data_IF_765931588170
#
_entry.id   IF_765931588170
#
_cell.length_a   1.000
_cell.length_b   1.000
_cell.length_c   1.000
_cell.angle_alpha   90.00
_cell.angle_beta   90.00
_cell.angle_gamma   90.00
#
_symmetry.space_group_name_H-M   'P 1'
#
loop_
_entity.id
_entity.type
_entity.pdbx_description
1 polymer ?
#
# COMPACT_ATOMS: atom_id res chain seq x y z
N UNK A 1 0.55 28.40 -21.61
CA UNK A 1 0.28 28.37 -20.59
C UNK A 1 1.68 29.34 -19.94
N UNK A 2 1.07 30.21 -18.93
CA UNK A 2 1.80 31.45 -18.58
C UNK A 2 2.27 30.90 -17.11
N UNK A 3 3.59 31.37 -16.43
CA UNK A 3 4.38 31.46 -15.54
C UNK A 3 3.52 32.08 -14.34
N UNK A 4 3.31 30.96 -13.10
CA UNK A 4 3.08 31.21 -12.22
C UNK A 4 3.63 32.46 -11.81
N UNK A 5 3.02 33.37 -11.20
CA UNK A 5 3.98 34.69 -10.08
C UNK A 5 3.26 34.82 -8.90
N UNK A 6 3.71 33.54 -8.02
CA UNK A 6 3.89 33.41 -6.75
C UNK A 6 3.85 35.16 -5.96
N UNK A 7 2.98 35.43 -5.14
CA UNK A 7 2.66 36.27 -4.39
C UNK A 7 3.73 36.32 -2.94
N UNK A 8 4.00 35.28 -2.66
CA UNK A 8 5.44 35.05 -1.65
C UNK A 8 5.93 33.59 -2.13
N UNK A 9 7.19 33.87 -1.91
CA UNK A 9 7.93 32.93 -1.56
C UNK A 9 8.24 32.33 -0.57
N UNK A 10 8.76 30.96 -0.03
CA UNK A 10 9.36 30.28 0.49
C UNK A 10 11.31 30.56 0.16
N UNK A 11 12.04 30.99 1.62
CA UNK A 11 13.24 30.99 1.38
C UNK A 11 13.95 29.79 1.22
N UNK A 12 15.22 29.19 0.49
CA UNK A 12 15.78 28.04 0.98
C UNK A 12 17.03 28.11 1.62
N UNK A 13 16.92 28.07 2.93
CA UNK A 13 18.35 27.66 3.44
C UNK A 13 19.02 26.60 3.22
N UNK A 14 20.46 26.86 2.83
CA UNK A 14 21.39 25.99 3.04
C UNK A 14 22.25 25.99 4.31
N UNK A 15 21.89 26.38 5.08
CA UNK A 15 22.61 26.40 6.55
C UNK A 15 22.57 25.05 7.34
N UNK A 16 21.64 24.25 6.88
CA UNK A 16 21.46 23.27 7.43
C UNK A 16 20.89 22.93 9.02
N UNK A 17 20.63 21.95 9.21
CA UNK A 17 20.14 21.37 10.97
C UNK A 17 20.80 20.89 12.04
N UNK A 18 20.38 20.96 13.20
CA UNK A 18 21.49 20.44 14.18
C UNK A 18 20.39 19.61 14.88
N UNK A 19 20.86 18.73 15.98
CA UNK A 19 19.73 18.25 17.08
C UNK A 19 18.63 18.76 17.93
N UNK A 20 18.53 18.65 18.15
CA UNK A 20 17.28 19.71 18.48
C UNK A 20 16.62 21.11 17.86
N UNK A 21 16.73 20.93 16.78
CA UNK A 21 16.39 22.49 16.01
C UNK A 21 15.11 21.86 15.60
N UNK A 22 13.97 23.24 15.62
CA UNK A 22 12.70 22.73 15.34
C UNK A 22 12.17 22.55 13.92
N UNK A 23 11.68 20.99 13.85
CA UNK A 23 11.55 21.07 12.22
C UNK A 23 10.31 20.68 11.89
N UNK A 24 9.67 21.29 10.78
CA UNK A 24 8.07 21.38 10.50
C UNK A 24 8.05 20.78 8.89
N UNK A 25 6.40 19.95 8.85
CA UNK A 25 6.47 19.30 7.79
C UNK A 25 5.03 20.11 7.48
N UNK A 26 4.45 20.88 6.34
CA UNK A 26 3.08 21.18 6.12
C UNK A 26 3.03 20.04 5.12
N UNK A 27 1.81 19.27 5.36
CA UNK A 27 1.15 18.58 4.20
C UNK A 27 0.05 17.78 4.78
N UNK A 28 -0.89 17.26 3.56
CA UNK A 28 -2.12 16.37 4.19
C UNK A 28 -1.89 14.46 3.73
N UNK A 29 -2.18 14.23 5.67
CA UNK A 29 -1.68 12.57 5.42
C UNK A 29 -2.98 11.96 4.47
N UNK A 30 -2.99 10.93 3.71
CA UNK A 30 -3.33 10.43 2.58
C UNK A 30 -4.41 9.70 4.14
N UNK A 31 -3.95 9.00 4.87
CA UNK A 31 -4.71 8.26 5.87
C UNK A 31 -4.05 8.30 7.51
N UNK A 32 -4.85 8.00 8.58
CA UNK A 32 -4.29 8.02 9.62
C UNK A 32 -5.15 6.66 10.57
N UNK A 33 -5.04 5.70 10.99
CA UNK A 33 -5.33 4.65 11.48
C UNK A 33 -5.12 4.27 13.47
N UNK A 34 -5.72 5.38 13.70
CA UNK A 34 -5.55 6.22 15.10
C UNK A 34 -6.23 4.60 16.46
N UNK A 35 -7.38 4.33 15.10
CA UNK A 35 -8.47 3.83 16.80
C UNK A 35 -8.22 1.98 16.14
N UNK A 36 -7.26 1.39 15.69
CA UNK A 36 -7.28 0.13 15.37
C UNK A 36 -7.46 -0.51 16.70
N UNK A 37 -8.38 -1.67 16.51
CA UNK A 37 -8.70 -2.78 17.91
C UNK A 37 -6.33 -3.37 18.18
N UNK A 38 -6.61 -3.98 19.00
CA UNK A 38 -5.72 -5.07 19.31
C UNK A 38 -5.43 -6.25 18.15
N UNK A 39 -6.91 -6.41 18.01
CA UNK A 39 -6.69 -7.47 16.50
C UNK A 39 -6.46 -6.97 15.11
N UNK A 40 -6.73 -6.10 14.81
CA UNK A 40 -5.84 -5.17 13.44
C UNK A 40 -4.81 -5.01 13.83
N UNK A 41 -4.05 -4.70 14.87
CA UNK A 41 -2.70 -4.01 14.64
C UNK A 41 -2.13 -5.98 14.64
N UNK A 42 -2.27 -6.92 15.54
CA UNK A 42 -1.99 -7.93 15.45
C UNK A 42 -1.74 -8.78 14.13
N UNK A 43 -3.06 -8.36 13.26
CA UNK A 43 -3.57 -8.87 12.10
C UNK A 43 -2.40 -8.35 10.60
N UNK A 44 -2.27 -7.12 11.34
CA UNK A 44 -1.02 -6.16 10.64
C UNK A 44 0.49 -6.26 10.91
N UNK A 45 0.48 -6.45 11.39
CA UNK A 45 2.00 -7.13 11.99
C UNK A 45 2.34 -8.08 11.84
N UNK A 46 1.39 -9.27 11.86
CA UNK A 46 2.12 -10.74 11.65
C UNK A 46 1.42 -11.20 10.70
N UNK A 47 0.76 -10.93 9.93
CA UNK A 47 0.44 -10.99 8.60
C UNK A 47 0.42 -10.25 7.22
N UNK A 48 0.10 -8.78 7.35
CA UNK A 48 -0.20 -7.95 6.23
C UNK A 48 1.31 -7.60 5.84
N UNK A 49 1.31 -7.19 6.90
CA UNK A 49 2.77 -6.01 6.68
C UNK A 49 4.48 -7.40 6.04
N UNK A 50 4.35 -7.84 7.39
CA UNK A 50 5.66 -9.01 6.35
C UNK A 50 5.09 -9.33 4.79
N UNK A 51 3.78 -10.00 4.55
CA UNK A 51 3.69 -10.31 3.06
C UNK A 51 3.88 -9.42 2.38
N UNK A 52 3.44 -7.98 2.66
CA UNK A 52 3.44 -7.05 1.73
C UNK A 52 4.88 -6.98 1.18
N UNK A 53 5.52 -6.78 2.79
CA UNK A 53 7.19 -6.07 2.70
C UNK A 53 8.35 -7.38 1.78
N UNK A 54 7.98 -8.37 1.71
CA UNK A 54 8.48 -9.33 1.18
C UNK A 54 8.74 -9.28 -0.36
N UNK A 55 7.33 -8.84 -0.87
CA UNK A 55 6.74 -8.95 -2.33
C UNK A 55 7.36 -7.98 -2.85
N UNK A 56 7.22 -6.54 -2.21
CA UNK A 56 7.32 -5.84 -2.85
C UNK A 56 9.23 -5.02 -2.70
N UNK A 57 9.73 -6.16 -1.27
CA UNK A 57 10.77 -5.53 -2.02
C UNK A 57 12.02 -6.88 -2.46
N UNK A 58 11.31 -8.50 -3.36
CA UNK A 58 11.42 -8.67 -4.28
C UNK A 58 11.29 -8.22 -5.68
N UNK A 59 9.90 -7.02 -6.17
CA UNK A 59 9.58 -7.11 -7.27
C UNK A 59 10.96 -5.27 -7.43
N UNK A 60 10.93 -4.70 -6.06
CA UNK A 60 11.77 -3.47 -5.90
C UNK A 60 13.16 -3.87 -6.46
N UNK A 61 13.81 -5.07 -5.86
CA UNK A 61 15.17 -5.41 -6.33
C UNK A 61 15.04 -6.26 -8.00
N UNK A 62 14.16 -7.02 -8.49
CA UNK A 62 13.96 -6.99 -9.69
C UNK A 62 14.46 -5.61 -10.95
N UNK A 63 13.03 -4.88 -10.33
CA UNK A 63 13.46 -3.58 -11.17
C UNK A 63 14.53 -2.38 -11.01
N UNK A 64 15.10 -2.47 -9.56
CA UNK A 64 16.54 -1.75 -9.57
C UNK A 64 17.48 -2.31 -10.31
N UNK A 65 17.40 -3.27 -10.35
CA UNK A 65 18.49 -4.85 -11.24
C UNK A 65 18.48 -4.18 -12.64
N UNK A 66 17.29 -3.89 -13.24
CA UNK A 66 17.41 -3.61 -14.48
C UNK A 66 17.58 -1.91 -15.00
N UNK A 67 17.02 -0.97 -13.52
CA UNK A 67 17.31 0.35 -14.08
C UNK A 67 18.71 0.32 -13.72
N UNK A 68 19.64 0.14 -12.66
CA UNK A 68 20.76 -0.30 -12.82
C UNK A 68 21.66 -0.05 -14.06
N UNK A 69 21.42 -0.68 -14.88
CA UNK A 69 21.69 -1.40 -16.51
C UNK A 69 21.37 -0.45 -17.17
N UNK A 70 20.25 0.23 -17.61
CA UNK A 70 19.75 0.91 -18.64
C UNK A 70 19.17 2.20 -18.02
N UNK A 71 19.65 3.68 -18.07
CA UNK A 71 19.41 4.54 -18.01
C UNK A 71 17.90 5.02 -18.49
N UNK A 72 17.42 4.15 -19.76
CA UNK A 72 16.26 4.51 -20.49
C UNK A 72 15.07 3.82 -19.50
N UNK A 73 15.26 2.34 -18.91
CA UNK A 73 14.54 1.73 -18.02
C UNK A 73 14.39 2.40 -16.79
N UNK A 74 15.19 3.25 -16.48
CA UNK A 74 15.83 3.91 -15.08
C UNK A 74 14.55 5.18 -15.10
N UNK A 75 14.57 5.35 -16.44
CA UNK A 75 13.32 6.74 -16.75
C UNK A 75 12.13 6.52 -16.34
N UNK A 76 11.84 5.42 -17.19
CA UNK A 76 10.45 4.65 -17.45
C UNK A 76 9.61 4.22 -16.28
N UNK A 77 10.83 3.15 -15.28
CA UNK A 77 10.48 2.67 -13.80
C UNK A 77 10.65 4.00 -12.77
N UNK A 78 10.84 4.91 -12.58
CA UNK A 78 11.13 5.52 -11.58
C UNK A 78 9.71 5.76 -10.97
N UNK A 79 8.85 6.09 -11.24
CA UNK A 79 7.95 6.59 -10.76
C UNK A 79 6.82 5.40 -10.19
N UNK A 80 7.13 4.29 -10.89
CA UNK A 80 6.52 2.98 -10.78
C UNK A 80 7.34 2.49 -9.18
N UNK A 81 8.66 2.78 -9.05
CA UNK A 81 9.87 1.96 -8.49
C UNK A 81 9.47 2.81 -6.81
N UNK A 82 9.23 4.19 -6.77
CA UNK A 82 9.28 4.93 -5.97
C UNK A 82 7.62 4.69 -5.21
N UNK A 83 6.79 4.52 -6.12
CA UNK A 83 5.29 4.25 -5.50
C UNK A 83 5.54 3.04 -4.57
N UNK A 84 6.26 1.97 -4.94
CA UNK A 84 6.65 0.42 -4.49
C UNK A 84 7.38 0.86 -2.97
N UNK A 85 8.46 1.68 -3.18
CA UNK A 85 9.26 2.11 -1.94
C UNK A 85 8.63 2.95 -0.70
N UNK A 86 7.54 4.06 -1.43
CA UNK A 86 6.67 4.90 -0.40
C UNK A 86 5.90 3.48 0.55
N UNK A 87 5.32 3.13 -0.34
CA UNK A 87 4.39 1.65 0.50
C UNK A 87 5.29 0.77 1.31
N UNK A 88 6.59 0.28 0.85
CA UNK A 88 7.08 -0.58 1.38
C UNK A 88 7.63 -0.06 3.00
N UNK A 89 8.25 1.61 2.89
CA UNK A 89 8.94 2.46 3.72
C UNK A 89 7.52 2.32 4.86
N UNK A 90 6.54 2.66 4.34
CA UNK A 90 5.22 3.25 4.94
C UNK A 90 5.03 1.67 6.09
N UNK A 91 4.92 0.47 5.56
CA UNK A 91 4.53 -1.10 6.26
C UNK A 91 5.80 -1.11 6.77
N UNK A 92 6.86 -0.97 6.77
CA UNK A 92 8.10 -1.21 7.47
C UNK A 92 8.22 -0.32 8.91
N UNK A 93 8.35 0.27 8.30
CA UNK A 93 8.28 1.64 10.15
C UNK A 93 6.79 1.21 10.39
N UNK A 94 5.88 0.97 10.20
CA UNK A 94 4.65 0.70 10.85
C UNK A 94 4.73 -0.28 11.75
N UNK A 95 5.39 -1.58 10.95
CA UNK A 95 6.04 -3.15 11.62
C UNK A 95 6.81 -2.70 12.80
N UNK A 96 7.79 -1.99 12.22
CA UNK A 96 9.14 -1.96 13.64
C UNK A 96 8.41 -0.89 14.39
N UNK A 97 7.82 -0.25 14.04
CA UNK A 97 6.86 0.97 15.43
C UNK A 97 6.28 0.33 16.24
N UNK A 98 5.12 -1.37 15.46
CA UNK A 98 4.49 -1.77 16.50
C UNK A 98 5.49 -2.63 17.04
N UNK A 99 6.42 -3.46 16.88
CA UNK A 99 7.24 -4.51 17.76
C UNK A 99 7.95 -3.53 18.91
N UNK A 100 8.65 -2.18 18.53
CA UNK A 100 9.33 -1.39 19.59
C UNK A 100 8.52 -0.96 20.40
N UNK A 101 7.22 -0.22 20.16
CA UNK A 101 6.69 -0.05 20.84
C UNK A 101 5.64 -0.38 21.75
N UNK A 102 5.47 -2.16 21.10
CA UNK A 102 4.51 -3.67 22.06
C UNK A 102 2.74 -2.36 21.68
N UNK A 103 2.70 -2.13 20.57
CA UNK A 103 1.09 -1.40 19.96
C UNK A 103 0.34 -1.96 20.74
N UNK A 104 0.46 -4.10 20.42
CA UNK A 104 -0.49 -4.40 20.38
C UNK A 104 -1.25 -4.89 21.97
N UNK A 105 -0.45 -4.73 23.02
CA UNK A 105 -0.54 -4.67 24.27
C UNK A 105 -0.79 -3.19 24.73
N UNK A 106 -0.22 -2.24 24.30
CA UNK A 106 -1.34 -1.35 24.63
C UNK A 106 -2.75 -1.10 24.27
N UNK A 107 -2.66 -1.35 23.37
CA UNK A 107 -3.98 -1.77 22.69
C UNK A 107 -5.33 -2.65 23.21
N UNK A 108 -4.45 -3.51 24.02
CA UNK A 108 -5.27 -5.17 24.92
C UNK A 108 -5.09 -4.11 26.15
N UNK A 109 -4.30 -3.35 26.36
CA UNK A 109 -4.87 -2.92 28.41
C UNK A 109 -5.98 -1.62 27.86
N UNK A 110 -5.80 -0.58 26.81
CA UNK A 110 -6.99 0.14 26.12
C UNK A 110 -8.55 -0.85 26.14
N UNK A 111 -8.54 -1.94 25.39
CA UNK A 111 -9.41 -2.89 25.28
C UNK A 111 -9.86 -3.59 26.92
N UNK A 112 -8.90 -3.64 27.78
CA UNK A 112 -9.47 -4.35 29.04
C UNK A 112 -10.16 -3.01 29.37
N UNK A 113 -9.35 -1.98 29.55
CA UNK A 113 -10.40 -0.88 30.32
C UNK A 113 -11.50 -0.46 29.76
N UNK A 114 -12.20 -0.74 28.82
CA UNK A 114 -12.72 0.12 27.67
C UNK A 114 -14.38 -1.62 28.26
N UNK A 115 -13.68 -2.74 28.23
CA UNK A 115 -14.93 -3.71 28.75
C UNK A 115 -15.06 -3.55 29.94
N UNK A 116 -14.03 -2.80 31.22
CA UNK A 116 -14.38 -2.96 32.20
C UNK A 116 -15.32 -1.67 32.51
N UNK A 117 -15.53 -1.01 31.83
CA UNK A 117 -16.72 0.46 31.61
C UNK A 117 -17.36 0.23 30.95
N UNK A 118 -17.55 -0.99 30.25
CA UNK A 118 -18.78 -1.70 29.69
C UNK A 118 -19.68 -2.71 31.00
N UNK A 119 -19.03 -3.61 31.30
CA UNK A 119 -19.20 -4.44 32.67
C UNK A 119 -19.80 -3.32 33.84
N UNK A 120 -19.42 -2.81 33.48
CA UNK A 120 -19.89 -1.27 34.92
C UNK A 120 -21.46 -1.01 34.46
N UNK A 121 -22.25 -1.09 33.68
CA UNK A 121 -23.88 -1.11 33.36
C UNK A 121 -24.31 -2.30 32.70
N UNK A 122 -25.41 -2.65 33.08
CA UNK A 122 -26.47 -3.98 32.53
C UNK A 122 -26.58 -3.70 30.81
N UNK A 123 -27.22 -2.08 30.59
CA UNK A 123 -27.27 -1.15 29.35
C UNK A 123 -26.64 -1.35 28.54
N UNK A 124 -25.04 -0.98 29.00
CA UNK A 124 -23.80 -1.33 27.88
C UNK A 124 -23.41 -2.40 28.37
N UNK A 125 -23.79 -3.54 28.46
CA UNK A 125 -22.90 -5.09 28.27
C UNK A 125 -24.01 -5.23 27.69
N UNK A 126 -25.56 -5.01 28.14
CA UNK A 126 -26.39 -5.89 26.40
C UNK A 126 -26.08 -5.67 25.00
N UNK A 127 -26.19 -4.04 25.02
CA UNK A 127 -25.33 -3.37 23.78
C UNK A 127 -23.99 -4.17 23.37
N UNK A 128 -22.89 -3.59 24.66
CA UNK A 128 -21.62 -4.17 23.51
C UNK A 128 -20.63 -4.71 24.33
N UNK A 129 -20.68 -5.94 25.10
CA UNK A 129 -20.50 -7.31 25.87
C UNK A 129 -19.64 -7.98 24.76
N UNK A 130 -20.64 -8.25 23.59
CA UNK A 130 -19.59 -9.35 22.82
C UNK A 130 -18.89 -8.70 21.57
N UNK A 131 -18.56 -7.18 21.69
CA UNK A 131 -17.49 -6.41 20.59
C UNK A 131 -16.55 -7.46 20.43
N UNK A 132 -15.84 -7.08 22.06
CA UNK A 132 -14.43 -7.74 21.25
C UNK A 132 -13.92 -9.22 20.79
N UNK A 133 -15.49 -9.88 21.43
CA UNK A 133 -15.28 -10.98 20.53
C UNK A 133 -15.50 -11.63 19.21
N UNK A 134 -16.30 -10.56 18.72
CA UNK A 134 -17.01 -10.16 17.28
C UNK A 134 -15.76 -9.94 16.64
N UNK A 135 -15.24 -8.97 17.04
CA UNK A 135 -13.83 -8.38 16.25
C UNK A 135 -12.86 -9.77 16.45
N UNK A 136 -12.33 -10.20 17.30
CA UNK A 136 -11.67 -11.35 17.49
C UNK A 136 -11.66 -12.52 16.65
N UNK A 137 -12.98 -13.08 16.46
CA UNK A 137 -14.16 -14.22 15.31
C UNK A 137 -13.53 -13.56 14.11
N UNK A 138 -13.79 -12.34 13.73
CA UNK A 138 -13.92 -11.64 12.45
C UNK A 138 -12.33 -11.63 11.95
N UNK A 139 -11.34 -10.76 12.66
CA UNK A 139 -9.91 -11.05 12.47
C UNK A 139 -9.18 -12.23 11.94
N UNK A 140 -9.93 -13.77 12.92
CA UNK A 140 -9.04 -14.30 12.76
C UNK A 140 -10.12 -15.45 11.33
N UNK A 141 -11.31 -15.39 11.36
CA UNK A 141 -12.24 -15.78 10.06
C UNK A 141 -11.30 -14.97 8.81
N UNK A 142 -10.60 -14.36 8.88
CA UNK A 142 -10.38 -13.44 7.22
C UNK A 142 -8.62 -13.76 7.42
N UNK A 143 -8.04 -14.08 8.11
CA UNK A 143 -6.73 -14.42 8.46
C UNK A 143 -6.52 -15.28 6.93
N UNK A 144 -6.44 -16.10 6.66
CA UNK A 144 -6.21 -17.60 5.81
C UNK A 144 -6.72 -16.84 4.14
N UNK A 145 -7.82 -15.99 4.21
CA UNK A 145 -7.99 -14.91 2.89
C UNK A 145 -7.39 -14.06 2.42
N UNK A 146 -6.76 -13.23 3.88
CA UNK A 146 -5.92 -12.09 3.48
C UNK A 146 -4.89 -12.98 2.84
N UNK A 147 -4.38 -13.43 3.80
CA UNK A 147 -3.06 -14.09 2.90
C UNK A 147 -3.13 -14.09 1.88
N UNK A 148 -3.93 -15.10 1.63
CA UNK A 148 -3.91 -15.25 -0.63
C UNK A 148 -4.03 -14.39 -1.00
N UNK A 149 -5.10 -13.32 -0.58
CA UNK A 149 -5.78 -12.38 -1.48
C UNK A 149 -4.37 -10.88 -1.46
N UNK A 150 -3.59 -11.01 -0.21
CA UNK A 150 -2.60 -10.20 -0.42
C UNK A 150 -1.42 -10.54 -1.44
N UNK A 151 -0.87 -11.74 -1.58
CA UNK A 151 -0.43 -12.39 -2.53
C UNK A 151 -0.57 -12.45 -3.37
N UNK A 152 -2.39 -12.43 -3.99
CA UNK A 152 -3.07 -12.18 -5.34
C UNK A 152 -3.00 -11.06 -5.59
N UNK A 153 -2.87 -9.91 -4.62
CA UNK A 153 -3.09 -8.36 -4.63
C UNK A 153 -1.56 -8.07 -5.44
N UNK A 154 -0.87 -8.16 -4.78
CA UNK A 154 0.50 -8.03 -4.53
C UNK A 154 1.12 -8.28 -6.39
N UNK A 155 1.24 -10.03 -6.43
CA UNK A 155 1.95 -10.39 -7.92
C UNK A 155 0.94 -10.21 -8.89
N UNK A 156 0.09 -10.58 -8.49
CA UNK A 156 -1.40 -10.72 -9.85
C UNK A 156 -1.96 -9.16 -10.20
N UNK A 157 -2.22 -8.27 -9.05
CA UNK A 157 -3.04 -6.89 -10.08
C UNK A 157 -2.09 -6.33 -9.38
N UNK A 158 -1.38 -6.11 -8.50
CA UNK A 158 0.44 -4.69 -8.90
C UNK A 158 1.36 -5.31 -9.18
N UNK A 159 1.54 -6.30 -9.47
CA UNK A 159 2.97 -7.31 -9.53
C UNK A 159 3.56 -7.01 -11.06
N UNK A 160 2.81 -6.72 -12.02
CA UNK A 160 2.92 -6.12 -13.30
C UNK A 160 2.15 -4.61 -13.91
N UNK A 161 2.96 -3.81 -14.65
CA UNK A 161 2.26 -2.81 -14.97
C UNK A 161 1.27 -3.77 -16.25
N UNK A 162 2.02 -4.72 -16.98
CA UNK A 162 0.69 -5.54 -17.93
C UNK A 162 -0.66 -6.03 -16.88
N UNK A 163 -0.45 -6.74 -16.03
CA UNK A 163 -1.29 -7.21 -15.36
C UNK A 163 -2.77 -5.88 -14.76
N UNK A 164 -2.17 -4.77 -14.69
CA UNK A 164 -2.66 -3.62 -14.39
C UNK A 164 -3.54 -3.01 -15.67
N UNK A 165 -2.62 -2.81 -16.42
CA UNK A 165 -3.10 -2.74 -17.59
C UNK A 165 -4.65 -3.18 -18.29
N UNK A 166 -4.24 -4.62 -18.49
CA UNK A 166 -5.23 -5.63 -19.13
C UNK A 166 -6.49 -5.45 -17.74
N UNK A 167 -6.32 -5.31 -16.35
CA UNK A 167 -7.63 -5.36 -15.76
C UNK A 167 -8.12 -3.94 -16.21
N UNK A 168 -7.43 -2.65 -16.22
CA UNK A 168 -8.10 -1.88 -16.40
C UNK A 168 -8.81 -1.92 -17.90
N UNK A 169 -8.32 -2.15 -18.82
CA UNK A 169 -8.87 -2.58 -20.46
C UNK A 169 -9.76 -3.47 -20.32
N UNK A 170 -10.04 -4.42 -19.69
CA UNK A 170 -11.02 -5.31 -19.36
C UNK A 170 -12.48 -4.93 -18.27
N UNK A 171 -11.99 -3.73 -17.72
CA UNK A 171 -13.20 -2.84 -16.71
C UNK A 171 -14.10 -2.85 -17.36
N UNK A 172 -15.51 -3.64 -16.62
CA UNK A 172 -16.73 -3.43 -17.21
C UNK A 172 -17.56 -2.03 -17.16
N UNK A 173 -17.05 -1.17 -16.13
CA UNK A 173 -16.77 0.62 -16.35
C UNK A 173 -16.48 1.32 -17.64
N UNK A 174 -15.69 0.84 -18.47
CA UNK A 174 -15.46 1.05 -19.59
C UNK A 174 -16.19 1.20 -20.77
N UNK A 175 -16.37 2.18 -21.64
CA UNK A 175 -16.93 2.42 -22.54
C UNK A 175 -16.38 1.68 -23.83
N UNK A 176 -17.23 1.62 -24.62
CA UNK A 176 -16.66 0.42 -25.82
C UNK A 176 -15.65 0.58 -26.72
N UNK A 177 -14.22 0.26 -26.79
CA UNK A 177 -12.93 0.86 -27.72
C UNK A 177 -11.94 1.42 -26.15
N UNK A 178 -12.25 1.55 -25.03
CA UNK A 178 -11.53 2.52 -23.98
C UNK A 178 -10.76 1.76 -23.65
N UNK A 179 -10.69 0.27 -23.49
CA UNK A 179 -10.22 -1.08 -23.41
C UNK A 179 -8.82 -0.83 -24.50
N UNK A 180 -8.84 -0.79 -26.07
CA UNK A 180 -8.13 -0.65 -26.83
C UNK A 180 -7.26 0.90 -26.59
N UNK A 181 -7.70 1.99 -26.79
CA UNK A 181 -7.01 2.98 -26.80
C UNK A 181 -6.05 2.82 -25.69
N UNK A 182 -6.65 2.17 -24.03
CA UNK A 182 -5.84 2.00 -23.29
C UNK A 182 -4.76 1.04 -23.12
N UNK A 183 -4.96 0.29 -23.79
CA UNK A 183 -3.98 -0.97 -24.67
C UNK A 183 -2.88 -0.25 -25.14
N UNK A 184 -3.18 0.41 -25.93
CA UNK A 184 -2.41 1.59 -27.51
C UNK A 184 -1.47 2.27 -26.15
N UNK A 185 -2.53 3.54 -25.59
CA UNK A 185 -1.72 4.48 -24.79
C UNK A 185 -0.21 3.63 -23.62
N UNK A 186 -0.82 2.57 -23.05
CA UNK A 186 0.16 2.24 -21.73
C UNK A 186 0.72 1.11 -21.69
N UNK A 187 0.64 0.25 -23.52
CA UNK A 187 1.02 -0.95 -23.49
C UNK A 187 2.53 -0.81 -24.22
N UNK A 188 2.53 0.39 -24.94
CA UNK A 188 3.96 1.23 -25.20
C UNK A 188 5.07 1.49 -24.29
N UNK A 189 4.62 1.89 -22.94
CA UNK A 189 5.47 1.98 -21.63
C UNK A 189 5.98 0.59 -21.22
N UNK A 190 5.82 -0.31 -21.57
CA UNK A 190 6.32 -1.85 -21.03
C UNK A 190 6.98 -2.16 -21.85
N UNK A 191 8.21 -2.83 -21.03
CA UNK A 191 9.49 -2.79 -21.72
C UNK A 191 9.25 -4.72 -22.39
N UNK A 192 9.67 -4.65 -23.96
CA UNK A 192 9.12 -5.83 -24.66
C UNK A 192 7.73 -6.21 -25.19
N UNK A 193 7.06 -4.44 -24.89
CA UNK A 193 5.71 -4.78 -25.55
C UNK A 193 5.54 -4.81 -26.79
N UNK A 194 6.54 -4.44 -28.28
CA UNK A 194 6.32 -5.29 -29.14
C UNK A 194 6.61 -6.45 -29.42
N UNK A 195 7.29 -6.95 -28.35
CA UNK A 195 7.78 -8.60 -28.32
C UNK A 195 6.42 -9.26 -28.13
N UNK A 196 5.57 -8.64 -27.09
CA UNK A 196 4.31 -9.19 -26.60
C UNK A 196 3.58 -9.56 -27.60
N UNK A 197 3.06 -8.30 -28.55
CA UNK A 197 2.42 -8.01 -29.31
C UNK A 197 2.67 -9.15 -30.65
N UNK A 198 3.79 -9.08 -31.12
CA UNK A 198 4.49 -10.25 -32.09
C UNK A 198 4.09 -11.66 -31.53
N UNK A 199 4.29 -12.05 -30.64
CA UNK A 199 4.52 -13.55 -29.72
C UNK A 199 2.71 -13.54 -29.33
N UNK A 200 2.35 -12.75 -28.78
CA UNK A 200 1.16 -13.27 -28.09
C UNK A 200 -0.32 -13.61 -28.65
N UNK A 201 -0.17 -12.86 -29.80
CA UNK A 201 -1.55 -12.98 -30.82
C UNK A 201 -1.00 -13.97 -31.49
N UNK A 202 -0.23 -14.41 -31.65
CA UNK A 202 0.12 -16.00 -33.06
C UNK A 202 -0.43 -16.99 -32.15
N UNK A 203 -0.90 -17.09 -30.84
CA UNK A 203 -0.64 -18.04 -29.74
C UNK A 203 -2.14 -18.38 -29.57
N UNK A 204 -2.67 -18.12 -30.45
CA UNK A 204 -3.93 -18.29 -30.46
C UNK A 204 -4.74 -20.15 -30.94
N UNK A 205 -4.23 -20.93 -29.88
CA UNK A 205 -4.52 -21.98 -29.38
C UNK A 205 -4.66 -22.70 -28.31
N UNK A 206 -5.56 -22.24 -27.40
CA UNK A 206 -5.86 -23.10 -26.67
C UNK A 206 -7.61 -23.23 -26.36
#
# INVERSE_FOLDING_TARGET
>A
NVPMKPTRKLSISLDGYKAGDYTMIIGYPGSTNRYCSSFETDFKETLRHPVNNAIRGDQMAIIKGWMDKDPDIRLKYSDYFFSLSNMQECFSGEQECFERFDVVEQKEELEKELMAWIEASPERLEKWGGLLDALKSGYNAIRDVERHQSYYRETMIRGSQLALIMRRAHNPRNTAGTGEKMLEKYGKSIIGWDEILEGGLSGSSI
#
